data_IF_075336009080
#
_entry.id   IF_075336009080
#
_cell.length_a   1.000
_cell.length_b   1.000
_cell.length_c   1.000
_cell.angle_alpha   90.00
_cell.angle_beta   90.00
_cell.angle_gamma   90.00
#
_symmetry.space_group_name_H-M   'P 1'
#
loop_
_entity.id
_entity.type
_entity.pdbx_description
1 polymer ?
#
# COMPACT_ATOMS: atom_id res chain seq x y z
N UNK A 1 1.87 4.81 -18.46
CA UNK A 1 0.74 5.27 -17.67
C UNK A 1 1.19 5.03 -16.10
N UNK A 2 1.76 3.29 -16.07
CA UNK A 2 1.76 2.62 -14.38
C UNK A 2 3.15 3.39 -13.79
N UNK A 3 3.82 3.19 -14.02
CA UNK A 3 5.12 3.82 -13.65
C UNK A 3 4.67 5.65 -13.72
N UNK A 4 3.74 6.07 -13.89
CA UNK A 4 3.49 7.22 -13.60
C UNK A 4 2.80 7.41 -12.21
N UNK A 5 1.69 6.22 -12.36
CA UNK A 5 0.44 6.06 -10.62
C UNK A 5 2.20 5.97 -9.71
N UNK A 6 2.78 5.09 -10.07
CA UNK A 6 3.03 4.11 -8.32
C UNK A 6 4.02 5.95 -8.18
N UNK A 7 4.62 7.16 -9.29
CA UNK A 7 5.34 7.91 -8.72
C UNK A 7 4.68 8.64 -8.19
N UNK A 8 2.79 8.81 -8.69
CA UNK A 8 2.15 9.96 -7.82
C UNK A 8 1.48 9.26 -6.47
N UNK A 9 1.79 7.71 -6.38
CA UNK A 9 1.38 7.55 -5.43
C UNK A 9 2.54 7.18 -4.26
N UNK A 10 3.93 7.33 -4.53
CA UNK A 10 4.81 7.37 -3.83
C UNK A 10 5.22 8.91 -3.18
N UNK A 11 5.32 10.09 -4.28
CA UNK A 11 4.86 11.67 -4.16
C UNK A 11 3.93 11.57 -2.89
N UNK A 12 2.60 11.32 -2.81
CA UNK A 12 1.31 11.49 -2.24
C UNK A 12 1.70 11.13 -0.69
N UNK A 13 2.49 9.61 -0.79
CA UNK A 13 2.23 8.83 0.68
C UNK A 13 3.46 9.64 1.47
N UNK A 14 3.35 9.41 2.80
CA UNK A 14 3.78 9.75 4.02
C UNK A 14 3.66 9.40 5.08
N UNK A 15 3.69 8.01 5.41
CA UNK A 15 3.39 6.56 6.10
C UNK A 15 4.16 5.99 6.54
N UNK A 16 4.77 5.48 8.53
CA UNK A 16 5.66 4.63 9.32
C UNK A 16 5.92 3.78 8.23
N UNK A 17 5.19 2.74 7.70
CA UNK A 17 5.19 1.56 6.82
C UNK A 17 5.16 1.62 5.80
N UNK A 18 5.09 2.64 5.07
CA UNK A 18 5.57 2.61 3.51
C UNK A 18 6.72 3.04 2.71
N UNK A 19 7.43 3.22 2.23
CA UNK A 19 8.79 3.52 1.75
C UNK A 19 8.33 4.40 1.26
N UNK A 20 9.05 5.34 1.67
CA UNK A 20 9.48 7.11 1.52
C UNK A 20 10.55 7.18 -0.06
N UNK A 21 9.23 8.00 -0.70
CA UNK A 21 10.18 8.32 -2.31
C UNK A 21 11.10 10.24 -2.10
N UNK A 22 12.01 10.10 -2.10
CA UNK A 22 12.93 11.25 -1.59
C UNK A 22 13.11 12.02 -2.86
N UNK A 23 12.91 11.70 -4.11
CA UNK A 23 13.32 12.40 -5.26
C UNK A 23 12.36 11.40 -6.21
N UNK A 24 12.48 12.13 -7.15
CA UNK A 24 12.09 11.44 -8.76
C UNK A 24 12.53 12.62 -9.56
N UNK A 25 13.27 11.52 -11.04
CA UNK A 25 13.84 12.46 -11.83
C UNK A 25 13.75 11.58 -13.38
N UNK A 26 13.54 12.83 -14.15
CA UNK A 26 12.95 12.16 -15.66
C UNK A 26 14.03 12.48 -16.34
N UNK A 27 15.17 11.12 -17.31
CA UNK A 27 16.19 11.55 -18.08
C UNK A 27 15.12 11.49 -19.76
N UNK A 28 15.78 11.57 -20.65
CA UNK A 28 14.65 11.58 -22.02
C UNK A 28 14.22 10.03 -22.31
N UNK A 29 15.24 9.14 -21.70
CA UNK A 29 14.86 7.33 -22.24
C UNK A 29 14.49 7.13 -20.72
N UNK A 30 15.01 7.78 -19.35
CA UNK A 30 14.69 6.74 -18.48
C UNK A 30 13.56 7.78 -17.11
N UNK A 31 13.13 6.99 -16.63
CA UNK A 31 12.87 7.54 -15.06
C UNK A 31 13.17 6.71 -13.70
N UNK A 32 13.83 7.96 -12.75
CA UNK A 32 14.65 7.15 -11.85
C UNK A 32 13.86 7.74 -10.28
N UNK A 33 13.28 6.90 -9.92
CA UNK A 33 13.48 6.97 -7.93
C UNK A 33 14.11 6.66 -7.36
N UNK A 34 14.59 7.82 -6.22
CA UNK A 34 15.60 7.79 -5.22
C UNK A 34 14.57 7.32 -4.10
N UNK A 35 14.69 6.25 -3.44
CA UNK A 35 13.46 5.66 -2.47
C UNK A 35 14.62 5.85 -1.43
N UNK A 36 13.81 5.50 0.27
CA UNK A 36 14.60 5.36 1.31
C UNK A 36 14.99 3.38 0.87
N UNK A 37 16.25 3.37 1.94
CA UNK A 37 16.88 2.35 1.52
C UNK A 37 16.16 1.62 2.82
N UNK A 38 16.20 0.05 3.03
CA UNK A 38 15.94 -0.81 3.90
C UNK A 38 16.83 -1.65 3.87
N UNK A 39 18.01 -1.92 5.06
CA UNK A 39 19.07 -2.70 4.88
C UNK A 39 18.33 -4.15 4.95
N UNK A 40 17.48 -4.50 5.66
CA UNK A 40 17.31 -5.63 6.07
C UNK A 40 16.52 -6.77 5.11
N UNK A 41 16.57 -5.65 3.79
CA UNK A 41 15.85 -6.65 2.79
C UNK A 41 14.82 -7.00 2.86
N UNK A 42 14.59 -7.78 1.64
CA UNK A 42 12.97 -8.24 1.87
C UNK A 42 12.74 -9.46 2.75
N UNK A 43 11.19 -8.85 3.44
CA UNK A 43 10.37 -9.39 4.61
C UNK A 43 10.10 -11.42 4.17
N UNK A 44 10.33 -11.52 2.61
CA UNK A 44 10.39 -12.75 2.44
C UNK A 44 11.59 -13.54 2.45
N UNK A 45 12.56 -12.68 2.54
CA UNK A 45 13.91 -13.43 2.93
C UNK A 45 14.43 -13.72 4.82
N UNK A 46 13.80 -12.55 5.40
CA UNK A 46 13.68 -12.58 6.51
C UNK A 46 12.79 -13.83 7.09
N UNK A 47 11.14 -13.94 6.32
CA UNK A 47 10.64 -15.18 6.80
C UNK A 47 11.14 -16.90 6.42
N UNK A 48 11.62 -16.43 5.05
CA UNK A 48 12.96 -17.82 4.83
C UNK A 48 13.78 -18.34 5.63
N UNK A 49 14.32 -17.04 6.32
CA UNK A 49 15.91 -17.94 7.57
C UNK A 49 15.02 -18.14 8.82
N UNK A 50 13.74 -18.17 9.22
CA UNK A 50 12.99 -18.63 10.62
C UNK A 50 12.98 -20.13 10.24
N UNK A 51 12.68 -20.83 11.43
CA UNK A 51 12.75 -22.32 11.88
C UNK A 51 11.51 -22.59 11.07
N UNK A 52 11.32 -23.38 9.79
CA UNK A 52 9.74 -24.16 9.05
C UNK A 52 9.24 -22.81 8.58
N UNK A 53 10.51 -21.78 8.04
CA UNK A 53 9.76 -20.63 7.58
C UNK A 53 8.64 -19.89 7.79
N UNK A 54 8.45 -19.88 9.10
CA UNK A 54 7.47 -19.40 10.02
C UNK A 54 7.45 -18.31 11.11
N UNK A 55 6.79 -17.48 11.46
CA UNK A 55 6.95 -16.93 12.80
C UNK A 55 6.48 -17.11 14.00
N UNK A 56 6.29 -16.52 15.55
CA UNK A 56 5.24 -16.72 16.39
C UNK A 56 4.33 -16.24 16.32
N UNK A 57 2.93 -16.37 16.35
CA UNK A 57 1.62 -15.68 16.51
C UNK A 57 1.74 -14.27 17.10
N UNK A 58 2.57 -14.10 18.08
CA UNK A 58 2.78 -12.50 18.82
C UNK A 58 3.32 -11.67 17.83
N UNK A 59 4.47 -12.31 17.22
CA UNK A 59 5.16 -11.19 16.00
C UNK A 59 4.43 -11.40 14.95
N UNK A 60 3.21 -12.04 14.42
CA UNK A 60 2.83 -12.26 13.11
C UNK A 60 1.83 -11.41 13.30
N UNK A 61 0.85 -10.92 14.43
CA UNK A 61 0.32 -10.03 14.83
C UNK A 61 1.15 -8.73 15.15
N UNK A 62 2.43 -8.48 15.68
CA UNK A 62 2.71 -7.09 15.04
C UNK A 62 2.99 -6.71 14.07
N UNK A 63 3.50 -7.60 13.02
CA UNK A 63 3.97 -7.27 11.56
C UNK A 63 2.41 -6.92 10.74
N UNK A 64 1.67 -8.15 11.18
CA UNK A 64 0.23 -7.90 10.59
C UNK A 64 -0.70 -6.36 10.91
N UNK A 65 -0.11 -5.86 12.17
CA UNK A 65 -0.95 -4.72 12.19
C UNK A 65 -0.30 -3.16 11.62
N UNK A 66 0.97 -3.46 11.64
CA UNK A 66 1.77 -2.40 10.21
C UNK A 66 1.67 -2.78 8.98
N UNK A 67 1.00 -3.76 8.24
CA UNK A 67 1.02 -3.81 7.46
C UNK A 67 -0.97 -3.34 7.11
N UNK A 68 -1.62 -3.81 8.13
CA UNK A 68 -2.82 -3.18 8.30
C UNK A 68 -3.15 -1.55 8.14
N UNK A 69 -2.23 -1.14 8.79
CA UNK A 69 -1.79 0.14 8.82
C UNK A 69 -1.83 1.20 7.60
N UNK A 70 -0.75 0.61 6.78
CA UNK A 70 -0.21 0.95 5.81
C UNK A 70 -1.43 0.53 4.43
N UNK A 71 -1.91 -0.58 4.46
CA UNK A 71 -2.63 -0.82 3.21
C UNK A 71 -4.51 0.29 3.89
N UNK A 72 -4.61 0.41 4.93
CA UNK A 72 -5.86 1.19 5.43
C UNK A 72 -5.31 2.94 5.12
N UNK A 73 -3.91 3.54 4.87
CA UNK A 73 -3.97 4.58 4.90
C UNK A 73 -3.61 4.76 3.25
N UNK A 74 -3.47 3.75 2.23
CA UNK A 74 -3.74 3.61 0.71
C UNK A 74 -5.21 3.58 0.39
N UNK A 75 -6.20 2.85 1.36
CA UNK A 75 -7.18 2.80 1.08
C UNK A 75 -8.20 4.49 1.24
N UNK A 76 -7.44 5.50 2.44
CA UNK A 76 -7.85 6.26 2.24
C UNK A 76 -7.78 7.60 1.74
N UNK A 77 -6.30 7.28 0.77
CA UNK A 77 -6.45 8.05 -0.50
C UNK A 77 -6.65 7.68 -1.27
N UNK A 78 -7.55 6.40 -1.52
CA UNK A 78 -8.38 6.54 -2.78
C UNK A 78 -7.07 5.49 -3.72
N UNK A 79 -6.20 4.75 -3.18
CA UNK A 79 -5.64 3.93 -3.95
C UNK A 79 -5.66 2.19 -3.42
N UNK A 80 -5.81 1.52 -4.28
CA UNK A 80 -5.78 -0.17 -3.91
C UNK A 80 -4.43 -0.53 -4.35
N UNK A 81 -4.09 -1.54 -3.71
CA UNK A 81 -2.14 -1.66 -3.33
C UNK A 81 -2.13 -2.96 -4.25
N UNK A 82 -3.29 -3.94 -4.46
CA UNK A 82 -3.41 -4.89 -5.63
C UNK A 82 -1.82 -6.35 -5.22
N UNK A 83 -0.94 -5.74 -5.03
CA UNK A 83 0.28 -7.02 -4.60
C UNK A 83 0.76 -7.01 -3.54
N UNK A 84 0.36 -7.16 -2.37
CA UNK A 84 0.78 -7.51 -0.81
C UNK A 84 1.19 -9.14 -1.01
N UNK A 85 2.63 -9.09 -1.18
CA UNK A 85 3.37 -10.29 -0.67
C UNK A 85 4.71 -9.90 -0.45
N UNK A 86 5.00 -11.28 0.82
CA UNK A 86 6.35 -10.87 1.01
C UNK A 86 7.29 -10.13 0.51
N UNK A 87 7.75 -10.38 -0.45
CA UNK A 87 9.09 -10.11 -1.89
C UNK A 87 7.87 -8.43 -1.50
N UNK A 88 7.42 -8.10 -1.79
CA UNK A 88 6.83 -6.32 -1.81
C UNK A 88 6.98 -5.31 -0.55
N UNK A 89 7.41 -6.45 0.74
CA UNK A 89 7.70 -5.49 1.74
C UNK A 89 8.99 -5.59 2.19
N UNK A 90 9.71 -4.31 2.55
CA UNK A 90 11.17 -4.24 2.99
C UNK A 90 11.08 -4.04 4.33
N UNK A 91 12.16 -4.73 4.94
CA UNK A 91 12.61 -4.69 6.64
C UNK A 91 13.41 -3.28 6.40
N UNK A 92 13.01 -2.40 7.63
CA UNK A 92 13.78 -1.26 7.82
C UNK A 92 14.93 -1.73 8.90
N UNK A 93 16.13 -1.37 8.65
CA UNK A 93 17.02 -1.37 9.79
C UNK A 93 16.88 -1.57 11.13
N UNK A 94 15.55 -1.00 11.63
CA UNK A 94 15.12 -1.16 12.72
C UNK A 94 14.27 -2.02 13.57
N UNK A 95 13.76 -2.71 12.26
CA UNK A 95 13.21 -4.46 12.28
C UNK A 95 11.64 -4.03 11.59
N UNK A 96 11.12 -2.56 11.46
CA UNK A 96 9.87 -2.46 10.94
C UNK A 96 9.77 -2.54 9.85
N UNK A 97 8.61 -3.47 9.22
CA UNK A 97 7.94 -3.44 7.69
C UNK A 97 7.42 -2.10 6.93
N UNK A 98 8.32 -2.01 5.82
CA UNK A 98 8.11 -1.22 5.08
C UNK A 98 7.26 -1.74 3.53
N UNK A 99 6.13 -1.20 2.97
CA UNK A 99 5.43 -1.28 2.17
C UNK A 99 6.24 -0.74 0.74
N UNK A 100 6.27 -1.53 -0.09
CA UNK A 100 7.12 -0.87 -1.33
C UNK A 100 6.43 -1.37 -2.94
N UNK A 101 7.67 -1.48 -3.46
CA UNK A 101 6.39 -1.40 -5.21
C UNK A 101 5.01 -1.17 -5.58
N UNK A 102 4.93 -0.29 -5.86
CA UNK A 102 3.24 -0.04 -6.20
C UNK A 102 2.83 -0.04 -7.61
N UNK A 103 3.99 -0.77 -8.74
CA UNK A 103 3.58 -0.97 -9.94
C UNK A 103 2.48 -1.49 -10.12
N UNK A 104 1.91 -2.37 -9.57
CA UNK A 104 0.27 -2.58 -9.64
C UNK A 104 -0.34 -1.79 -9.40
N UNK A 105 -0.50 -1.19 -8.23
CA UNK A 105 -1.96 0.01 -7.61
C UNK A 105 -2.37 0.65 -8.72
N UNK A 106 -3.58 0.80 -8.03
CA UNK A 106 -4.94 1.82 -8.83
C UNK A 106 -5.13 2.52 -7.64
N UNK A 107 -5.77 3.64 -8.62
CA UNK A 107 -6.75 4.64 -8.40
C UNK A 107 -8.27 3.95 -8.17
N UNK A 108 -9.26 3.65 -6.96
CA UNK A 108 -9.91 3.59 -6.57
C UNK A 108 -11.23 4.46 -7.36
N UNK A 109 -11.73 3.81 -8.15
CA UNK A 109 -12.96 4.88 -9.72
C UNK A 109 -14.17 4.26 -8.47
N UNK A 110 -14.54 5.78 -7.85
CA UNK A 110 -15.91 5.66 -7.17
C UNK A 110 -16.99 5.11 -8.60
N UNK A 111 -17.25 4.42 -8.62
CA UNK A 111 -18.76 4.04 -9.20
C UNK A 111 -19.83 3.93 -8.21
N UNK A 112 -19.76 5.01 -7.84
CA UNK A 112 -21.24 5.14 -6.72
C UNK A 112 -21.92 5.90 -7.63
N UNK A 113 -23.31 5.77 -7.79
CA UNK A 113 -24.63 6.27 -8.05
C UNK A 113 -24.91 7.76 -8.30
N UNK A 114 -23.41 8.30 -7.33
CA UNK A 114 -24.11 9.27 -6.81
C UNK A 114 -22.87 10.36 -7.14
N UNK A 115 -21.99 10.08 -8.15
CA UNK A 115 -21.02 11.31 -8.76
C UNK A 115 -20.62 12.06 -7.48
N UNK A 116 -20.12 12.23 -6.27
CA UNK A 116 -19.73 13.43 -5.36
C UNK A 116 -18.57 12.66 -5.19
N UNK A 117 -17.50 13.35 -5.14
CA UNK A 117 -15.77 13.00 -4.59
C UNK A 117 -16.49 12.94 -2.87
N UNK A 118 -15.75 12.05 -2.48
CA UNK A 118 -15.86 12.17 -0.99
C UNK A 118 -14.58 13.65 -0.69
N UNK A 119 -14.97 14.45 0.09
CA UNK A 119 -14.38 15.19 0.38
C UNK A 119 -13.76 14.98 1.71
N UNK A 120 -12.39 14.74 1.43
CA UNK A 120 -11.45 14.50 2.54
C UNK A 120 -9.86 14.76 2.38
N UNK A 121 -9.36 15.84 2.65
CA UNK A 121 -8.09 16.68 3.09
C UNK A 121 -7.01 16.56 2.04
N UNK A 122 -6.99 17.85 1.80
CA UNK A 122 -5.86 18.34 0.92
C UNK A 122 -4.83 18.46 1.33
N UNK A 123 -3.69 18.00 1.24
CA UNK A 123 -1.96 18.21 1.49
C UNK A 123 -1.81 19.71 0.94
N UNK A 124 -1.86 20.27 1.79
CA UNK A 124 -1.66 21.93 1.08
C UNK A 124 -0.23 21.91 0.69
N UNK A 125 0.23 21.06 -0.40
CA UNK A 125 1.04 21.44 -1.57
C UNK A 125 1.69 22.74 -2.04
N UNK A 126 2.10 24.00 -1.09
CA UNK A 126 2.43 25.66 -1.47
C UNK A 126 3.64 25.37 -3.07
N UNK A 127 3.07 25.02 -4.00
CA UNK A 127 4.06 25.55 -4.89
C UNK A 127 4.49 26.97 -4.96
N UNK A 128 5.66 27.16 -4.20
CA UNK A 128 6.54 28.25 -3.99
C UNK A 128 6.70 28.67 -6.06
N UNK A 129 6.27 29.55 -6.21
CA UNK A 129 7.07 29.87 -7.61
C UNK A 129 8.15 30.53 -7.75
N UNK A 130 9.68 29.98 -7.95
CA UNK A 130 10.40 30.84 -7.72
C UNK A 130 10.39 31.68 -9.11
N UNK A 131 10.62 32.93 -8.88
CA UNK A 131 10.22 34.13 -9.56
C UNK A 131 11.93 34.56 -9.24
N UNK A 132 12.78 34.02 -10.43
CA UNK A 132 13.95 34.78 -10.51
C UNK A 132 14.14 36.42 -10.85
N UNK A 133 14.79 36.63 -9.61
CA UNK A 133 15.43 38.15 -9.91
C UNK A 133 16.78 37.94 -9.42
N UNK A 134 17.27 38.95 -11.15
CA UNK A 134 19.12 38.41 -10.23
C UNK A 134 19.31 40.11 -9.73
N UNK A 135 19.55 40.03 -8.48
CA UNK A 135 20.74 41.08 -8.18
C UNK A 135 21.51 41.04 -6.83
N UNK A 136 22.87 40.98 -7.17
CA UNK A 136 24.02 41.83 -6.28
C UNK A 136 23.66 41.66 -4.37
N UNK A 137 24.74 41.49 -4.35
CA UNK A 137 25.33 40.75 -2.88
C UNK A 137 25.54 42.50 -2.07
N UNK A 138 25.17 42.83 -1.37
CA UNK A 138 25.00 43.78 -0.42
C UNK A 138 24.92 43.34 0.67
N UNK A 139 25.98 43.35 1.86
CA UNK A 139 26.01 43.17 3.32
C UNK A 139 25.09 44.85 4.09
N UNK A 140 24.14 44.21 4.92
CA UNK A 140 23.99 44.89 5.87
C UNK A 140 24.28 44.91 7.79
N UNK A 141 24.81 46.57 7.64
CA UNK A 141 25.46 46.83 8.72
C UNK A 141 24.18 47.21 10.03
N UNK A 142 24.37 46.36 11.11
CA UNK A 142 23.88 46.50 12.45
C UNK A 142 23.84 48.27 13.01
N UNK A 143 22.01 48.33 13.04
CA UNK A 143 21.75 49.75 13.87
C UNK A 143 20.55 49.57 14.51
N UNK A 144 20.76 49.73 16.06
CA UNK A 144 20.25 49.62 17.06
C UNK A 144 18.64 50.23 16.63
N UNK A 145 17.60 50.16 17.50
CA UNK A 145 16.78 51.52 18.04
C UNK A 145 14.96 51.10 17.72
N UNK A 146 14.34 50.23 19.24
CA UNK A 146 13.07 51.24 19.82
C UNK A 146 12.07 51.08 18.88
N UNK A 147 11.14 50.30 20.05
CA UNK A 147 9.21 49.91 20.16
C UNK A 147 8.88 51.39 19.91
N UNK A 148 7.64 51.40 19.46
CA UNK A 148 6.10 51.93 19.86
C UNK A 148 4.88 50.99 19.14
N UNK A 149 3.71 51.09 19.88
CA UNK A 149 2.58 49.97 19.52
C UNK A 149 2.28 51.14 18.53
N UNK A 150 0.68 50.48 18.14
CA UNK A 150 -0.12 50.82 18.08
C UNK A 150 -1.41 50.23 16.61
N UNK A 151 -2.00 49.11 16.98
CA UNK A 151 -3.90 49.24 17.34
C UNK A 151 -4.46 49.21 15.80
N UNK A 152 -5.13 48.29 15.53
CA UNK A 152 -6.91 48.18 15.07
C UNK A 152 -7.14 48.85 13.47
N UNK A 153 -8.22 47.45 13.24
CA UNK A 153 -9.05 48.27 12.36
C UNK A 153 -9.35 46.88 11.05
N UNK A 154 -10.60 46.41 11.41
CA UNK A 154 -11.03 45.58 11.09
C UNK A 154 -11.83 45.79 9.60
N UNK A 155 -12.05 44.93 8.33
CA UNK A 155 -13.33 44.39 7.66
C UNK A 155 -12.83 43.40 6.79
N UNK A 156 -13.81 42.80 7.00
CA UNK A 156 -14.49 41.64 6.07
C UNK A 156 -14.69 41.79 4.37
N UNK A 157 -13.94 40.54 4.06
CA UNK A 157 -14.65 40.36 2.64
C UNK A 157 -14.72 38.96 2.07
N UNK A 158 -15.62 38.23 1.84
CA UNK A 158 -16.07 37.02 1.41
C UNK A 158 -15.98 36.60 -0.12
N UNK A 159 -15.32 35.26 -0.07
CA UNK A 159 -15.85 34.52 -1.39
C UNK A 159 -15.11 34.76 -2.63
N UNK A 160 -14.28 33.62 -2.66
CA UNK A 160 -14.62 32.70 -3.92
C UNK A 160 -13.72 31.44 -3.62
N UNK A 161 -14.16 30.49 -3.84
CA UNK A 161 -13.52 28.73 -3.47
C UNK A 161 -13.38 28.60 -5.36
N UNK A 162 -12.32 28.40 -6.07
CA UNK A 162 -11.86 27.79 -7.45
C UNK A 162 -11.45 26.37 -7.07
N UNK A 163 -11.80 25.92 -7.61
CA UNK A 163 -12.04 24.36 -7.85
C UNK A 163 -10.71 23.81 -8.78
N UNK A 164 -9.67 23.29 -8.55
CA UNK A 164 -8.22 22.56 -9.13
C UNK A 164 -8.27 21.05 -8.91
N UNK A 165 -9.24 20.71 -9.13
CA UNK A 165 -9.12 18.86 -9.15
C UNK A 165 -9.66 18.61 -10.48
N UNK A 166 -9.64 18.66 -11.47
CA UNK A 166 -10.99 18.04 -12.44
C UNK A 166 -10.03 18.29 -13.83
N UNK A 167 -8.87 18.39 -13.89
CA UNK A 167 -7.80 18.70 -14.92
C UNK A 167 -7.07 17.50 -14.85
N UNK A 168 -7.02 15.97 -14.48
CA UNK A 168 -6.36 15.30 -14.60
C UNK A 168 -6.82 13.81 -14.93
N UNK A 169 -7.90 13.50 -15.54
CA UNK A 169 -9.16 13.04 -16.25
C UNK A 169 -9.58 13.44 -17.40
N UNK A 170 -8.97 12.97 -18.39
CA UNK A 170 -9.21 14.15 -19.43
C UNK A 170 -10.51 14.12 -19.85
N UNK A 171 -11.55 15.05 -19.67
CA UNK A 171 -12.68 15.46 -20.34
C UNK A 171 -12.42 15.36 -21.79
N UNK A 172 -14.12 14.19 -22.92
CA UNK A 172 -13.98 14.68 -24.05
C UNK A 172 -15.51 14.37 -24.28
N UNK A 173 -15.82 15.66 -24.64
CA UNK A 173 -17.56 15.98 -24.52
C UNK A 173 -17.76 15.55 -25.92
N UNK A 174 -19.09 14.39 -26.13
CA UNK A 174 -20.37 14.90 -26.72
C UNK A 174 -21.34 13.80 -26.75
N UNK A 175 -22.49 13.91 -26.60
CA UNK A 175 -23.78 13.81 -27.10
C UNK A 175 -24.79 12.42 -26.85
N UNK A 176 -25.20 12.60 -26.07
CA UNK A 176 -26.57 11.21 -25.66
C UNK A 176 -26.70 10.66 -26.90
N UNK A 177 -26.72 9.61 -26.28
CA UNK A 177 -27.63 7.92 -26.96
C UNK A 177 -27.58 7.14 -25.90
N UNK A 178 -28.83 6.51 -25.20
CA UNK A 178 -28.82 5.41 -25.31
C UNK A 178 -27.78 4.50 -23.91
N UNK A 179 -28.63 3.77 -22.81
CA UNK A 179 -28.43 3.20 -21.91
C UNK A 179 -27.68 1.56 -21.88
N UNK A 180 -26.03 1.53 -21.96
CA UNK A 180 -25.78 -0.50 -22.33
C UNK A 180 -24.35 0.17 -21.35
N UNK A 181 -24.48 -0.94 -19.61
CA UNK A 181 -23.71 -1.07 -19.24
C UNK A 181 -21.91 -1.16 -20.01
N UNK A 182 -21.22 -0.11 -19.53
CA UNK A 182 -19.92 0.07 -20.38
C UNK A 182 -19.46 -0.58 -19.52
N UNK A 183 -18.65 -1.72 -20.05
CA UNK A 183 -17.78 -2.98 -19.68
C UNK A 183 -16.47 -1.66 -19.84
N UNK A 184 -15.81 -1.85 -18.82
CA UNK A 184 -14.44 -0.64 -19.36
C UNK A 184 -13.77 -1.93 -19.97
N UNK A 185 -13.56 -1.39 -21.03
CA UNK A 185 -11.94 -2.22 -22.16
C UNK A 185 -11.04 -2.28 -21.32
N UNK A 186 -10.27 -1.58 -20.83
CA UNK A 186 -9.44 -1.35 -19.84
C UNK A 186 -9.01 -2.49 -19.16
N UNK A 187 -10.45 -2.75 -18.06
CA UNK A 187 -10.11 -3.80 -16.83
C UNK A 187 -10.29 -5.02 -17.54
N UNK A 188 -10.50 -5.79 -18.84
CA UNK A 188 -10.54 -6.50 -20.10
C UNK A 188 -8.63 -6.64 -20.11
N UNK A 189 -8.37 -5.47 -20.41
CA UNK A 189 -7.05 -5.76 -21.02
C UNK A 189 -5.91 -6.30 -19.87
N UNK A 190 -6.11 -5.68 -18.68
CA UNK A 190 -5.66 -5.53 -17.01
C UNK A 190 -5.57 -7.10 -16.92
N UNK A 191 -6.76 -7.58 -16.60
CA UNK A 191 -6.72 -8.58 -16.08
C UNK A 191 -6.08 -9.98 -17.36
N UNK A 192 -6.01 -9.56 -18.59
CA UNK A 192 -5.21 -10.49 -19.56
C UNK A 192 -3.79 -10.50 -18.81
N UNK A 193 -3.70 -8.95 -18.84
CA UNK A 193 -2.01 -9.03 -18.57
C UNK A 193 -1.75 -9.30 -16.97
N UNK A 194 -2.70 -9.46 -16.18
CA UNK A 194 -2.32 -9.75 -14.99
C UNK A 194 -2.38 -11.50 -14.77
N UNK A 195 -2.87 -11.67 -15.73
CA UNK A 195 -3.28 -13.80 -15.65
C UNK A 195 -1.95 -14.12 -16.43
N UNK A 196 -1.62 -13.49 -17.52
CA UNK A 196 -0.48 -13.52 -18.16
C UNK A 196 0.95 -13.35 -17.37
N UNK A 197 0.97 -12.63 -16.49
CA UNK A 197 2.07 -11.91 -15.94
C UNK A 197 2.00 -13.21 -14.69
N UNK A 198 0.65 -13.98 -14.18
CA UNK A 198 0.87 -14.78 -12.79
C UNK A 198 1.55 -16.04 -13.65
N UNK A 199 1.38 -16.09 -15.06
CA UNK A 199 1.62 -17.71 -15.30
C UNK A 199 3.12 -17.39 -15.36
N UNK A 200 4.22 -16.73 -15.47
CA UNK A 200 5.38 -15.78 -15.66
C UNK A 200 5.93 -16.00 -14.41
N UNK A 201 5.74 -15.75 -13.25
CA UNK A 201 6.12 -15.84 -11.84
C UNK A 201 5.80 -17.35 -10.90
N UNK A 202 5.88 -18.15 -10.26
CA UNK A 202 6.04 -19.44 -9.56
C UNK A 202 6.31 -18.56 -8.26
N UNK A 203 4.74 -18.28 -7.79
CA UNK A 203 4.51 -17.82 -6.32
C UNK A 203 3.97 -16.68 -5.89
N UNK A 204 3.50 -15.77 -7.51
CA UNK A 204 2.53 -15.03 -7.38
C UNK A 204 1.13 -15.29 -7.17
N UNK A 205 0.67 -16.56 -7.95
CA UNK A 205 -0.62 -17.23 -8.17
C UNK A 205 -1.12 -17.28 -6.58
N UNK A 206 -0.06 -17.83 -5.84
CA UNK A 206 -0.91 -17.77 -4.69
C UNK A 206 -1.19 -16.99 -3.76
N UNK A 207 -1.17 -15.87 -4.13
CA UNK A 207 -1.76 -14.72 -3.51
C UNK A 207 -3.05 -14.29 -4.44
N UNK A 208 -3.55 -14.60 -5.40
CA UNK A 208 -4.59 -13.94 -6.32
C UNK A 208 -5.74 -14.39 -5.53
N UNK A 209 -6.73 -13.46 -5.56
CA UNK A 209 -8.26 -13.60 -4.66
C UNK A 209 -9.01 -13.85 -5.99
N UNK A 210 -10.04 -14.84 -5.15
CA UNK A 210 -11.45 -15.48 -6.30
C UNK A 210 -11.91 -14.45 -7.46
N UNK A 211 -12.24 -13.19 -7.21
CA UNK A 211 -12.64 -12.27 -7.66
C UNK A 211 -11.59 -11.90 -9.20
N UNK A 212 -10.54 -12.49 -8.71
CA UNK A 212 -9.62 -11.63 -10.14
C UNK A 212 -9.52 -12.61 -10.89
N UNK A 213 -9.55 -13.91 -10.27
CA UNK A 213 -9.34 -15.41 -11.56
C UNK A 213 -10.79 -15.10 -12.30
N UNK A 214 -12.16 -14.91 -11.26
CA UNK A 214 -13.03 -14.76 -12.14
C UNK A 214 -13.64 -13.59 -13.12
N UNK A 215 -12.63 -12.76 -13.15
CA UNK A 215 -13.03 -11.55 -13.57
C UNK A 215 -13.67 -10.66 -13.41
N UNK A 216 -14.27 -10.84 -12.32
CA UNK A 216 -15.84 -10.14 -11.71
C UNK A 216 -15.03 -8.84 -11.29
N UNK A 217 -14.79 -7.66 -11.96
CA UNK A 217 -14.61 -6.26 -11.20
C UNK A 217 -14.25 -6.28 -9.62
N UNK A 218 -13.19 -5.93 -9.35
CA UNK A 218 -12.67 -6.26 -8.17
C UNK A 218 -11.95 -4.32 -7.45
N UNK A 219 -12.70 -4.16 -6.34
CA UNK A 219 -11.97 -2.97 -5.31
C UNK A 219 -10.96 -3.48 -4.51
N UNK A 220 -11.43 -2.59 -3.25
CA UNK A 220 -10.08 -2.91 -2.29
C UNK A 220 -10.19 -4.20 -1.61
N UNK A 221 -11.35 -4.89 -1.79
CA UNK A 221 -11.23 -6.51 -1.20
C UNK A 221 -10.17 -7.28 -1.26
N UNK A 222 -9.73 -6.81 -2.95
CA UNK A 222 -8.34 -8.00 -2.89
C UNK A 222 -7.16 -7.67 -2.06
N UNK A 223 -7.04 -6.61 -1.07
CA UNK A 223 -6.36 -6.21 -0.63
C UNK A 223 -5.83 -6.73 1.02
N UNK A 224 -7.48 -7.56 1.10
CA UNK A 224 -8.04 -7.99 2.33
C UNK A 224 -7.64 -9.31 2.33
N UNK A 225 -7.78 -9.89 1.16
CA UNK A 225 -7.67 -11.80 0.83
C UNK A 225 -6.28 -11.82 0.58
N UNK A 226 -5.93 -10.67 0.30
CA UNK A 226 -3.70 -11.11 0.22
C UNK A 226 -3.22 -10.24 1.35
N UNK A 227 -4.26 -9.71 2.13
CA UNK A 227 -3.46 -9.64 4.18
C UNK A 227 -3.72 -10.57 4.71
N UNK A 228 -4.98 -11.37 4.36
CA UNK A 228 -5.17 -12.86 4.77
C UNK A 228 -4.01 -13.62 4.66
N UNK A 229 -3.51 -14.13 2.99
CA UNK A 229 -2.69 -15.18 3.06
C UNK A 229 -1.30 -14.63 3.52
N UNK A 230 -1.00 -13.47 3.83
CA UNK A 230 0.02 -13.22 4.11
C UNK A 230 0.10 -13.43 5.51
N UNK A 231 -1.12 -13.08 6.18
CA UNK A 231 -1.13 -13.34 7.39
C UNK A 231 -0.95 -14.94 7.96
N UNK A 232 -1.27 -15.83 6.84
CA UNK A 232 -1.12 -17.17 7.02
C UNK A 232 -0.14 -17.67 6.65
N UNK A 233 0.48 -17.11 5.88
CA UNK A 233 1.87 -17.68 5.38
C UNK A 233 2.76 -17.22 6.63
N UNK A 234 2.99 -16.36 7.18
CA UNK A 234 3.47 -15.50 7.93
C UNK A 234 3.64 -16.89 9.52
N UNK A 235 2.39 -17.71 10.19
CA UNK A 235 2.17 -18.23 10.62
C UNK A 235 2.26 -19.98 10.24
N UNK A 236 1.84 -20.06 8.86
CA UNK A 236 2.38 -21.51 8.68
C UNK A 236 3.36 -22.09 7.97
N UNK A 237 4.37 -20.66 7.13
CA UNK A 237 5.55 -21.00 6.01
C UNK A 237 5.15 -20.87 4.64
N UNK A 238 3.85 -21.79 4.43
CA UNK A 238 3.21 -21.90 3.08
C UNK A 238 1.45 -20.98 2.51
N UNK A 239 1.09 -21.00 1.94
CA UNK A 239 -0.43 -20.08 1.71
C UNK A 239 -1.22 -21.13 2.20
N UNK A 240 -2.40 -20.48 1.97
CA UNK A 240 -3.44 -21.86 2.15
C UNK A 240 -4.03 -22.27 1.38
N UNK A 241 -4.06 -21.87 0.00
CA UNK A 241 -4.71 -22.96 -1.29
C UNK A 241 -3.39 -23.21 -2.06
N UNK A 242 -2.29 -23.55 -1.55
CA UNK A 242 -1.14 -23.85 -2.56
C UNK A 242 -1.54 -25.57 -2.71
N UNK A 243 -1.33 -25.44 -4.12
CA UNK A 243 -1.80 -26.78 -4.68
C UNK A 243 -0.18 -27.19 -5.32
N UNK A 244 -0.31 -28.23 -5.97
CA UNK A 244 0.82 -29.48 -6.32
C UNK A 244 1.30 -28.47 -7.38
N UNK A 245 0.51 -27.85 -8.42
CA UNK A 245 0.90 -27.07 -9.33
C UNK A 245 -0.10 -25.48 -9.40
N UNK A 246 0.77 -24.74 -10.38
CA UNK A 246 -0.46 -23.37 -10.25
C UNK A 246 -1.84 -24.02 -10.87
N UNK A 247 -2.42 -24.82 -11.54
CA UNK A 247 -3.83 -25.25 -11.90
C UNK A 247 -4.60 -25.66 -10.65
N UNK A 248 -3.98 -26.57 -10.51
CA UNK A 248 -4.07 -27.19 -8.50
C UNK A 248 -4.38 -26.13 -7.39
N UNK A 249 -3.39 -24.49 -7.82
CA UNK A 249 -3.85 -23.70 -6.80
C UNK A 249 -5.06 -22.60 -7.20
N UNK A 250 -4.89 -22.71 -8.07
CA UNK A 250 -6.80 -22.03 -9.04
C UNK A 250 -7.32 -22.59 -8.55
N UNK A 251 -7.89 -23.96 -8.53
CA UNK A 251 -8.54 -24.85 -8.39
C UNK A 251 -9.41 -24.85 -6.99
N UNK A 252 -7.94 -24.61 -6.45
CA UNK A 252 -7.95 -24.28 -4.25
C UNK A 252 -8.83 -23.17 -4.28
N UNK A 253 -8.23 -22.06 -4.60
CA UNK A 253 -8.59 -20.63 -4.65
C UNK A 253 -10.10 -20.70 -4.91
N UNK A 254 -10.28 -21.19 -6.06
CA UNK A 254 -12.34 -20.97 -6.49
C UNK A 254 -12.83 -22.04 -5.57
N UNK A 255 -12.57 -22.90 -5.24
CA UNK A 255 -13.06 -23.77 -3.87
C UNK A 255 -13.38 -22.76 -2.88
N UNK A 256 -12.20 -22.05 -2.46
CA UNK A 256 -12.21 -20.86 -1.39
C UNK A 256 -12.34 -22.40 0.37
N UNK A 257 -11.83 -23.19 0.30
CA UNK A 257 -11.98 -24.31 1.47
C UNK A 257 -10.48 -24.34 1.72
N UNK A 258 -9.84 -24.25 3.26
CA UNK A 258 -8.34 -24.15 3.74
C UNK A 258 -8.80 -25.13 4.74
N UNK A 259 -7.68 -25.63 5.30
CA UNK A 259 -7.80 -26.10 6.60
C UNK A 259 -6.45 -25.21 7.07
N UNK A 260 -6.37 -25.45 8.80
CA UNK A 260 -5.44 -25.10 9.35
C UNK A 260 -4.68 -26.55 9.90
N UNK A 261 -2.90 -26.52 10.05
CA UNK A 261 -2.10 -27.61 10.33
C UNK A 261 -2.61 -27.82 11.56
N UNK A 262 -3.04 -29.14 11.67
CA UNK A 262 -3.15 -29.74 13.40
C UNK A 262 -1.59 -29.72 13.89
N UNK A 263 -0.53 -29.66 13.77
CA UNK A 263 1.28 -29.16 14.25
C UNK A 263 1.23 -27.38 14.78
N UNK A 264 0.40 -26.90 13.97
CA UNK A 264 0.27 -25.60 14.15
C UNK A 264 -0.09 -25.00 15.07
N UNK A 265 -0.11 -24.59 16.56
CA UNK A 265 -1.35 -23.85 17.61
C UNK A 265 -1.15 -22.68 17.08
N UNK A 266 -2.43 -22.60 16.96
CA UNK A 266 -3.34 -20.99 16.15
C UNK A 266 -4.36 -20.57 16.85
N UNK A 267 -4.40 -19.88 17.59
CA UNK A 267 -5.15 -19.35 18.76
C UNK A 267 -7.06 -18.85 17.21
N UNK A 268 -7.90 -19.49 18.35
CA UNK A 268 -8.82 -19.35 17.63
C UNK A 268 -10.04 -18.02 16.94
N UNK A 269 -9.28 -16.94 18.11
CA UNK A 269 -9.35 -15.57 17.20
C UNK A 269 -8.33 -15.56 15.98
N UNK A 270 -7.06 -15.97 15.55
CA UNK A 270 -6.69 -15.83 14.46
C UNK A 270 -7.45 -16.51 13.32
N UNK A 271 -7.99 -17.61 14.12
CA UNK A 271 -8.09 -18.56 13.26
C UNK A 271 -9.95 -17.98 12.78
N UNK A 272 -10.23 -17.29 13.57
CA UNK A 272 -11.50 -16.44 13.02
C UNK A 272 -11.21 -15.17 12.05
N UNK A 273 -10.24 -14.33 12.52
CA UNK A 273 -10.02 -13.37 11.92
C UNK A 273 -9.69 -13.87 10.34
N UNK A 274 -8.65 -15.10 10.42
CA UNK A 274 -8.53 -15.98 9.02
C UNK A 274 -9.53 -16.12 8.08
N UNK A 275 -10.57 -16.94 8.80
CA UNK A 275 -11.66 -16.97 8.11
C UNK A 275 -12.59 -15.99 7.83
N UNK A 276 -12.26 -14.85 8.09
CA UNK A 276 -13.21 -13.77 7.66
C UNK A 276 -12.65 -13.13 6.98
N UNK A 277 -11.03 -13.42 6.40
CA UNK A 277 -10.61 -12.31 5.45
C UNK A 277 -10.45 -13.37 4.37
N UNK A 278 -9.98 -14.51 4.43
CA UNK A 278 -10.30 -15.87 3.45
C UNK A 278 -11.90 -16.34 3.05
N UNK A 279 -12.87 -14.83 2.99
CA UNK A 279 -13.86 -15.63 2.48
C UNK A 279 -14.18 -15.62 1.18
N UNK A 280 -14.92 -16.59 0.48
CA UNK A 280 -14.78 -16.48 -1.06
C UNK A 280 -15.31 -15.21 -1.71
N UNK A 281 -16.60 -15.20 -1.11
CA UNK A 281 -17.86 -14.36 -1.81
C UNK A 281 -17.22 -12.58 -0.58
N UNK A 282 -17.19 -12.18 -1.90
CA UNK A 282 -16.74 -10.80 -1.09
C UNK A 282 -17.45 -10.20 -0.31
N UNK A 283 -18.76 -10.55 -0.61
CA UNK A 283 -19.54 -9.86 0.33
C UNK A 283 -20.14 -9.93 1.94
N UNK A 284 -19.53 -11.40 1.73
CA UNK A 284 -19.31 -11.92 3.35
C UNK A 284 -17.65 -11.84 3.66
N UNK A 285 -16.41 -11.40 3.24
CA UNK A 285 -15.24 -10.97 3.25
C UNK A 285 -15.48 -9.65 4.33
N UNK A 286 -14.43 -9.80 5.20
CA UNK A 286 -13.93 -8.50 6.09
C UNK A 286 -13.33 -7.72 5.44
N UNK A 287 -13.98 -6.49 5.16
CA UNK A 287 -12.98 -5.24 4.15
C UNK A 287 -12.99 -4.39 4.68
N UNK A 288 -13.58 -3.59 6.32
CA UNK A 288 -13.60 -2.97 6.88
C UNK A 288 -12.02 -2.61 7.89
N UNK A 289 -11.14 -1.73 7.52
CA UNK A 289 -9.99 -1.38 8.62
C UNK A 289 -10.89 -1.09 10.32
N UNK A 290 -11.23 -0.73 10.04
CA UNK A 290 -11.48 -0.01 11.42
C UNK A 290 -12.35 -1.76 12.10
N UNK A 291 -13.25 -2.51 11.69
CA UNK A 291 -13.22 -3.52 12.27
C UNK A 291 -12.26 -4.75 12.14
N UNK A 292 -11.57 -4.58 11.66
CA UNK A 292 -10.07 -5.39 11.49
C UNK A 292 -9.54 -5.26 12.83
N UNK A 293 -9.04 -3.95 12.63
CA UNK A 293 -8.15 -3.38 13.90
C UNK A 293 -8.98 -3.85 15.47
N UNK A 294 -10.28 -4.08 15.54
CA UNK A 294 -11.50 -4.23 16.33
C UNK A 294 -11.34 -5.93 17.10
N UNK A 295 -10.85 -6.21 15.57
CA UNK A 295 -11.19 -7.98 16.12
C UNK A 295 -9.94 -8.74 17.32
N UNK A 296 -10.60 -9.25 18.07
CA UNK A 296 -9.69 -10.18 19.40
C UNK A 296 -8.46 -10.63 18.61
N UNK A 297 -8.03 -10.94 18.11
CA UNK A 297 -6.85 -11.55 17.50
C UNK A 297 -6.14 -9.94 17.72
N UNK A 298 -6.25 -8.89 17.47
CA UNK A 298 -5.43 -7.22 17.25
C UNK A 298 -5.92 -6.99 18.91
N UNK A 299 -6.11 -7.53 19.88
CA UNK A 299 -6.28 -7.28 20.99
C UNK A 299 -5.45 -6.75 22.01
N UNK A 300 -4.87 -5.88 22.40
CA UNK A 300 -3.70 -5.34 23.05
C UNK A 300 -2.96 -4.92 22.42
N UNK A 301 -2.76 -4.34 20.78
CA UNK A 301 -2.05 -3.61 20.09
C UNK A 301 -2.09 -1.96 20.30
N UNK A 302 -1.58 -1.45 20.90
CA UNK A 302 -1.12 0.07 20.63
C UNK A 302 -1.17 0.49 19.08
N UNK A 303 -2.32 0.76 18.75
CA UNK A 303 -1.95 0.98 17.00
C UNK A 303 -1.49 2.85 17.02
N UNK A 304 -1.58 3.29 18.09
CA UNK A 304 -1.05 4.92 17.96
C UNK A 304 0.75 4.72 18.42
N UNK A 305 0.86 3.78 19.06
CA UNK A 305 2.53 3.83 19.52
C UNK A 305 3.38 2.33 19.08
N UNK A 306 2.76 2.01 17.67
CA UNK A 306 3.04 0.99 16.94
C UNK A 306 4.59 0.81 16.59
N UNK A 307 4.68 2.34 15.59
CA UNK A 307 6.06 2.60 15.29
C UNK A 307 7.31 2.82 16.34
N UNK A 308 6.57 3.01 17.41
CA UNK A 308 7.79 3.05 18.57
C UNK A 308 8.11 1.65 19.24
N UNK A 309 7.25 1.39 19.02
CA UNK A 309 7.40 -0.45 19.84
C UNK A 309 8.52 -1.15 19.11
N UNK A 310 9.12 -1.67 20.19
CA UNK A 310 10.69 -2.45 19.33
C UNK A 310 9.95 -3.82 18.69
N UNK A 311 10.23 -4.02 17.24
CA UNK A 311 10.09 -5.32 16.14
C UNK A 311 10.41 -6.40 17.16
N UNK A 312 9.79 -7.45 16.54
CA UNK A 312 10.09 -8.98 17.45
C UNK A 312 11.53 -9.75 16.72
N UNK A 313 11.53 -8.58 15.22
CA UNK A 313 12.63 -9.59 14.64
C UNK A 313 13.87 -8.04 14.23
N UNK A 314 14.77 -7.85 14.52
CA UNK A 314 15.85 -6.84 14.04
C UNK A 314 16.46 -7.30 13.35
N UNK A 315 16.89 -6.84 11.83
CA UNK A 315 17.66 -7.27 10.84
C UNK A 315 19.25 -7.27 11.48
N UNK A 316 20.10 -8.22 10.93
CA UNK A 316 21.79 -7.95 11.29
C UNK A 316 22.40 -7.10 9.86
N UNK A 317 22.47 -5.75 10.70
CA UNK A 317 23.27 -4.97 9.32
C UNK A 317 24.22 -3.72 10.09
N UNK A 318 25.10 -4.39 9.65
CA UNK A 318 26.77 -3.85 10.14
C UNK A 318 27.14 -2.57 9.58
N UNK A 319 26.39 -1.91 8.62
CA UNK A 319 26.21 -0.30 8.33
C UNK A 319 24.96 0.10 7.53
N UNK A 320 24.53 1.28 7.40
CA UNK A 320 23.87 1.57 6.38
C UNK A 320 23.16 1.46 5.26
N UNK A 321 24.38 0.99 4.82
CA UNK A 321 24.67 0.53 3.00
C UNK A 321 24.65 -1.17 3.16
N UNK A 322 24.63 -1.86 3.97
CA UNK A 322 24.64 -3.25 4.24
C UNK A 322 23.60 -4.02 3.12
N UNK A 323 24.27 -4.58 2.09
CA UNK A 323 23.62 -5.00 0.99
C UNK A 323 23.28 -6.83 1.37
N UNK A 324 23.88 -7.61 2.45
CA UNK A 324 23.43 -9.03 3.03
C UNK A 324 22.34 -9.73 3.17
N UNK A 325 21.39 -8.79 3.40
CA UNK A 325 20.09 -9.35 3.20
C UNK A 325 19.40 -9.13 2.15
N UNK A 326 20.20 -8.85 1.25
CA UNK A 326 19.41 -8.72 -0.19
C UNK A 326 20.11 -10.08 -1.39
N UNK A 327 19.21 -10.35 -2.27
CA UNK A 327 20.09 -11.67 -3.38
C UNK A 327 21.35 -11.00 -3.90
N UNK A 328 22.19 -11.63 -3.61
CA UNK A 328 23.57 -11.29 -4.66
C UNK A 328 22.81 -12.26 -5.97
N UNK A 329 23.44 -11.00 -6.56
CA UNK A 329 23.21 -11.43 -8.58
C UNK A 329 24.88 -11.73 -8.79
N UNK A 330 24.94 -13.05 -9.47
CA UNK A 330 26.48 -13.21 -9.75
C UNK A 330 26.27 -12.57 -11.15
N UNK A 331 27.25 -11.41 -11.49
CA UNK A 331 27.73 -10.92 -12.35
C UNK A 331 27.53 -11.95 -13.67
#
# INVERSE_FOLDING_TARGET
KRVMLERDILASTNHPFIVTMYRAMQTKDRLYFFLQYCPGGEFFRMLRRQPKKRIPESYAKFYASEILLAIEYLHLLGFIYRDLKPENILVHMSGHLMLADFGLARCQTSSGKDGKPLQGVSPGIQRRKNRSKKSGFEVPRLSNGRASNIVSGGRNRTNRSGNCFSRLCGGGSHVLGEDSPVVDTESQLDSQNGANRAMSFVGTVEYIAPEVIENKGYAGSVDWWTFGILLFEMLHGTTPFKGKDTDDTFANIYLGDFEFPRSIQTSEECKDLLRLLLAKEMKDRLTSPHIIRDHPFFHGVNWALLRNQKPPIIPEVRHPLDTRNFRSFKD
#
